data_IF_958391778747
#
_entry.id   IF_958391778747
#
_cell.length_a   1.000
_cell.length_b   1.000
_cell.length_c   1.000
_cell.angle_alpha   90.00
_cell.angle_beta   90.00
_cell.angle_gamma   90.00
#
_symmetry.space_group_name_H-M   'P 1'
#
loop_
_entity.id
_entity.type
_entity.pdbx_description
1 polymer ?
#
# COMPACT_ATOMS: atom_id res chain seq x y z
N UNK A 1 41.82 -58.65 -28.24
CA UNK A 1 41.64 -57.43 -28.75
C UNK A 1 40.18 -56.66 -28.31
N UNK A 2 39.85 -56.13 -26.93
CA UNK A 2 38.37 -56.02 -26.21
C UNK A 2 37.42 -55.01 -27.18
N UNK A 3 36.09 -55.82 -27.47
CA UNK A 3 35.62 -54.63 -28.15
C UNK A 3 34.99 -53.93 -27.14
N UNK A 4 34.71 -52.69 -27.04
CA UNK A 4 34.41 -51.13 -26.66
C UNK A 4 32.80 -51.33 -26.44
N UNK A 5 32.34 -51.37 -25.94
CA UNK A 5 30.54 -51.73 -25.59
C UNK A 5 30.36 -50.05 -25.57
N UNK A 6 29.98 -49.48 -26.47
CA UNK A 6 29.34 -48.19 -26.46
C UNK A 6 28.14 -48.01 -25.58
N UNK A 7 28.38 -46.83 -24.51
CA UNK A 7 27.18 -47.17 -23.86
C UNK A 7 26.28 -45.60 -24.14
N UNK A 8 25.07 -45.61 -25.10
CA UNK A 8 24.27 -45.00 -25.71
C UNK A 8 24.00 -44.47 -24.46
N UNK A 9 24.22 -43.33 -23.99
CA UNK A 9 23.25 -42.38 -22.68
C UNK A 9 22.01 -41.50 -22.78
N UNK A 10 21.34 -42.63 -23.28
CA UNK A 10 20.08 -41.79 -23.63
C UNK A 10 19.36 -40.89 -22.42
N UNK A 11 19.89 -39.39 -22.58
CA UNK A 11 19.34 -38.65 -21.54
C UNK A 11 18.15 -37.95 -22.01
N UNK A 12 17.11 -38.86 -20.89
CA UNK A 12 15.72 -38.02 -20.82
C UNK A 12 15.88 -36.54 -20.70
N UNK A 13 15.64 -35.74 -21.58
CA UNK A 13 15.18 -34.28 -21.35
C UNK A 13 13.79 -34.34 -21.10
N UNK A 14 13.87 -33.99 -19.43
CA UNK A 14 12.57 -33.46 -18.51
C UNK A 14 12.34 -32.04 -19.09
N UNK A 15 11.45 -31.62 -19.83
CA UNK A 15 10.64 -30.34 -20.15
C UNK A 15 10.62 -30.40 -18.33
N UNK A 16 10.60 -29.43 -17.72
CA UNK A 16 9.66 -28.36 -16.78
C UNK A 16 9.48 -27.25 -17.80
N UNK A 17 8.07 -28.29 -17.72
CA UNK A 17 6.92 -27.04 -17.88
C UNK A 17 6.88 -25.85 -17.04
N UNK A 18 7.95 -24.76 -16.71
CA UNK A 18 6.94 -23.88 -15.58
C UNK A 18 5.53 -23.69 -16.09
N UNK A 19 4.73 -24.13 -15.10
CA UNK A 19 3.52 -23.30 -14.87
C UNK A 19 3.44 -22.07 -14.51
N UNK A 20 3.30 -21.49 -15.85
CA UNK A 20 2.85 -19.44 -15.43
C UNK A 20 1.43 -19.94 -14.91
N UNK A 21 1.59 -20.14 -13.68
CA UNK A 21 0.43 -19.90 -12.88
C UNK A 21 -0.18 -18.79 -12.71
N UNK A 22 -1.35 -18.39 -13.64
CA UNK A 22 -2.08 -17.22 -13.20
C UNK A 22 -2.33 -16.98 -12.49
N UNK A 23 -1.11 -15.81 -11.75
CA UNK A 23 -1.64 -15.12 -10.36
C UNK A 23 -2.36 -14.36 -10.33
N UNK A 24 -3.81 -14.81 -9.72
CA UNK A 24 -4.81 -13.49 -9.13
C UNK A 24 -4.52 -14.23 -7.90
N UNK A 25 -4.46 -12.43 -6.74
CA UNK A 25 -4.24 -12.46 -5.64
C UNK A 25 -5.66 -12.53 -5.47
N UNK A 26 -5.24 -13.39 -4.15
CA UNK A 26 -6.62 -13.31 -2.78
C UNK A 26 -6.89 -11.72 -2.37
N UNK A 27 -7.95 -11.20 -2.21
CA UNK A 27 -7.80 -9.61 -1.68
C UNK A 27 -7.88 -9.38 -0.42
N UNK A 28 -8.18 -9.92 0.93
CA UNK A 28 -7.32 -10.07 1.87
C UNK A 28 -5.82 -10.21 1.95
N UNK A 29 -5.17 -11.06 1.26
CA UNK A 29 -3.89 -11.37 1.61
C UNK A 29 -3.24 -10.57 0.65
N UNK A 30 -3.50 -10.11 -0.56
CA UNK A 30 -2.61 -8.52 -1.24
C UNK A 30 -3.13 -7.70 -0.37
N UNK A 31 -4.44 -7.19 0.04
CA UNK A 31 -4.08 -6.03 1.17
C UNK A 31 -2.91 -6.17 2.45
N UNK A 32 -3.34 -7.25 3.19
CA UNK A 32 -2.12 -7.67 4.64
C UNK A 32 -0.72 -7.43 3.34
N UNK A 33 -0.35 -7.70 2.66
CA UNK A 33 1.38 -7.93 2.18
C UNK A 33 1.11 -6.58 1.71
N UNK A 34 0.05 -5.54 1.14
CA UNK A 34 0.47 -4.25 0.83
C UNK A 34 0.69 -3.53 1.94
N UNK A 35 -0.08 -3.65 3.14
CA UNK A 35 -0.19 -2.74 4.20
C UNK A 35 0.76 -3.26 5.02
N UNK A 36 1.36 -4.68 5.48
CA UNK A 36 2.53 -5.33 6.62
C UNK A 36 3.88 -5.33 5.50
N UNK A 37 3.78 -6.02 4.79
CA UNK A 37 5.49 -5.93 4.31
C UNK A 37 5.68 -5.06 3.76
N UNK A 38 4.59 -3.88 2.55
CA UNK A 38 5.55 -2.97 1.93
C UNK A 38 5.46 -1.78 2.45
N UNK A 39 4.74 -1.48 4.10
CA UNK A 39 4.54 -0.77 4.95
C UNK A 39 3.58 0.51 3.92
N UNK A 40 2.81 0.13 2.60
CA UNK A 40 1.85 1.46 2.49
C UNK A 40 0.72 1.85 3.34
N UNK A 41 1.03 3.62 3.25
CA UNK A 41 -0.16 4.05 4.25
C UNK A 41 -1.34 3.16 4.31
N UNK A 42 -2.00 3.01 5.48
CA UNK A 42 -3.26 3.01 6.25
C UNK A 42 -4.32 3.73 5.30
N UNK A 43 -4.62 4.61 5.24
CA UNK A 43 -4.90 6.00 4.74
C UNK A 43 -5.17 5.81 3.11
N UNK A 44 -4.07 4.90 2.44
CA UNK A 44 -4.23 4.48 1.13
C UNK A 44 -4.04 3.52 0.46
N UNK A 45 -4.65 2.46 1.58
CA UNK A 45 -4.70 0.62 1.41
C UNK A 45 -5.94 0.63 0.48
N UNK A 46 -7.09 1.27 0.92
CA UNK A 46 -8.19 0.84 0.85
C UNK A 46 -8.44 1.74 -1.44
N UNK A 47 -7.36 2.78 -1.23
CA UNK A 47 -7.02 3.09 -2.94
C UNK A 47 -6.67 2.49 -3.76
N UNK A 48 -5.66 1.93 -3.16
CA UNK A 48 -4.67 0.61 -3.81
C UNK A 48 -5.18 -0.28 -4.11
N UNK A 49 -6.11 -0.97 -3.25
CA UNK A 49 -6.80 -2.46 -3.48
C UNK A 49 -7.90 -1.95 -4.32
N UNK A 50 -8.67 -0.59 -4.31
CA UNK A 50 -9.76 -0.11 -5.53
C UNK A 50 -8.81 -0.32 -6.99
N UNK A 51 -8.03 0.31 -7.06
CA UNK A 51 -7.27 0.41 -8.37
C UNK A 51 -6.87 -0.92 -8.66
N UNK A 52 -6.16 -2.05 -8.08
CA UNK A 52 -5.75 -3.31 -8.46
C UNK A 52 -7.07 -3.73 -8.17
N UNK A 53 -8.10 -3.84 -8.32
CA UNK A 53 -9.37 -4.37 -8.43
C UNK A 53 -9.46 -4.13 -9.96
N UNK A 54 -9.84 -2.32 -10.23
CA UNK A 54 -10.44 -1.84 -11.44
C UNK A 54 -9.24 -2.09 -12.45
N UNK A 55 -8.21 -2.09 -12.38
CA UNK A 55 -7.27 -2.27 -13.36
C UNK A 55 -6.85 -3.65 -14.07
N UNK A 56 -6.60 -4.64 -12.82
CA UNK A 56 -6.74 -6.28 -13.31
C UNK A 56 -7.81 -7.40 -12.14
N UNK A 57 -8.91 -7.17 -12.00
CA UNK A 57 -9.01 -7.89 -10.88
C UNK A 57 -8.15 -8.84 -10.27
N UNK A 58 -7.47 -8.16 -9.70
CA UNK A 58 -6.39 -8.69 -9.10
C UNK A 58 -5.42 -9.78 -9.31
N UNK A 59 -5.47 -9.79 -10.84
CA UNK A 59 -4.63 -10.71 -11.89
C UNK A 59 -3.14 -10.09 -12.09
N UNK A 60 -2.58 -10.78 -11.13
CA UNK A 60 -0.70 -10.47 -11.36
C UNK A 60 0.32 -10.42 -12.89
N UNK A 61 -0.92 -11.58 -13.66
CA UNK A 61 -0.43 -11.48 -14.94
C UNK A 61 -1.37 -11.01 -15.93
N UNK A 62 -2.00 -9.90 -15.63
CA UNK A 62 -2.88 -9.11 -16.45
C UNK A 62 -2.18 -8.42 -17.61
N UNK A 63 -2.31 -8.50 -18.99
CA UNK A 63 -1.62 -7.73 -19.61
C UNK A 63 -2.25 -6.95 -20.62
N UNK A 64 -2.62 -5.75 -20.72
CA UNK A 64 -3.60 -5.46 -21.38
C UNK A 64 -3.94 -5.62 -22.82
N UNK A 65 -4.85 -5.38 -24.04
CA UNK A 65 -4.90 -4.83 -25.08
C UNK A 65 -3.67 -3.93 -25.65
N UNK A 66 -3.49 -3.93 -26.99
CA UNK A 66 -2.09 -2.90 -27.33
C UNK A 66 -2.87 -1.72 -27.22
N UNK A 67 -2.33 -0.27 -26.64
CA UNK A 67 -2.90 0.66 -27.00
C UNK A 67 -2.65 1.23 -28.18
N UNK A 68 -3.21 2.87 -28.35
CA UNK A 68 -3.34 3.38 -29.52
C UNK A 68 -1.86 3.88 -30.08
N UNK A 69 -1.20 3.95 -29.21
CA UNK A 69 0.37 4.33 -28.93
C UNK A 69 1.23 3.31 -29.27
N UNK A 70 0.72 2.10 -29.57
CA UNK A 70 1.41 0.64 -29.59
C UNK A 70 2.22 0.36 -28.30
N UNK A 71 1.85 1.15 -26.99
CA UNK A 71 2.20 0.69 -25.58
C UNK A 71 1.64 -0.78 -25.04
N UNK A 72 1.58 -1.23 -24.11
CA UNK A 72 0.78 -2.02 -23.31
C UNK A 72 0.79 -1.91 -21.78
N UNK A 73 -0.34 -2.51 -20.91
CA UNK A 73 -0.03 -2.31 -19.34
C UNK A 73 0.29 -3.24 -18.88
N UNK A 74 0.54 -3.45 -17.98
CA UNK A 74 1.27 -4.66 -17.26
C UNK A 74 0.59 -4.88 -15.88
N UNK A 75 0.47 -6.23 -15.62
CA UNK A 75 0.27 -6.15 -13.99
C UNK A 75 -0.94 -5.91 -13.23
N UNK A 76 -1.02 -5.88 -11.94
CA UNK A 76 -2.06 -5.88 -11.22
C UNK A 76 -2.06 -4.21 -10.90
N UNK A 77 -0.94 -3.37 -11.13
CA UNK A 77 -1.59 -1.89 -11.48
C UNK A 77 -1.02 -1.12 -13.25
N UNK A 78 -1.76 -2.29 -13.55
CA UNK A 78 -1.55 -1.42 -15.30
C UNK A 78 -0.31 -0.28 -15.50
N UNK A 79 0.87 -1.22 -15.28
CA UNK A 79 2.22 -0.47 -15.20
C UNK A 79 2.25 -0.42 -17.36
N UNK A 80 2.94 0.96 -17.27
CA UNK A 80 2.87 1.56 -18.79
C UNK A 80 3.92 0.53 -19.61
N UNK A 81 4.44 -0.37 -20.19
CA UNK A 81 5.79 -0.20 -20.96
C UNK A 81 6.67 0.73 -22.18
N UNK A 82 5.92 2.21 -22.10
CA UNK A 82 6.18 3.39 -22.49
C UNK A 82 6.72 4.12 -21.63
N UNK A 83 6.61 4.06 -20.41
CA UNK A 83 6.77 5.19 -19.48
C UNK A 83 7.91 4.45 -18.33
N UNK A 84 7.19 3.37 -18.03
CA UNK A 84 7.69 3.12 -16.50
C UNK A 84 8.06 1.64 -16.86
N UNK A 85 7.79 0.56 -17.35
CA UNK A 85 9.06 -0.49 -17.24
C UNK A 85 9.37 -0.78 -18.97
N UNK A 86 10.29 -1.58 -19.27
CA UNK A 86 10.80 -1.59 -20.23
C UNK A 86 10.75 -3.43 -20.76
N UNK A 87 10.39 -3.47 -22.41
CA UNK A 87 10.53 -5.08 -22.63
C UNK A 87 10.50 -4.77 -24.23
N UNK A 88 11.11 -6.05 -24.65
CA UNK A 88 11.56 -5.73 -26.26
C UNK A 88 10.34 -5.53 -26.93
N UNK A 89 9.03 -5.55 -26.65
CA UNK A 89 7.76 -4.73 -27.47
C UNK A 89 7.66 -3.52 -26.85
N UNK A 90 8.53 -2.74 -25.95
CA UNK A 90 8.59 -1.41 -25.71
C UNK A 90 8.28 -0.50 -26.85
N UNK A 91 7.59 0.18 -27.46
CA UNK A 91 7.43 1.64 -28.17
C UNK A 91 8.63 2.79 -27.74
N UNK A 92 9.94 2.59 -29.27
CA UNK A 92 10.55 3.84 -28.88
C UNK A 92 10.33 5.54 -28.96
N UNK A 93 10.67 6.63 -28.01
CA UNK A 93 11.29 5.71 -27.24
C UNK A 93 11.25 5.64 -25.61
N UNK A 94 11.43 5.13 -25.45
CA UNK A 94 10.99 4.47 -24.04
C UNK A 94 11.68 5.02 -22.94
N UNK A 95 10.36 5.43 -21.55
CA UNK A 95 12.02 6.09 -20.66
C UNK A 95 11.95 5.38 -19.41
N UNK A 96 11.21 4.18 -19.36
CA UNK A 96 11.73 3.31 -18.09
C UNK A 96 12.06 3.62 -16.88
N UNK A 97 11.54 4.59 -16.39
CA UNK A 97 11.42 5.33 -14.84
C UNK A 97 11.38 4.54 -13.73
N UNK A 98 10.52 3.53 -13.85
CA UNK A 98 11.06 2.28 -12.55
C UNK A 98 12.11 1.84 -12.60
N UNK A 99 13.16 2.28 -13.70
CA UNK A 99 14.45 1.06 -13.72
C UNK A 99 13.87 -0.61 -13.77
N UNK A 100 13.12 -0.95 -14.79
CA UNK A 100 12.53 -2.80 -14.58
C UNK A 100 12.13 -2.90 -15.83
N UNK A 101 12.31 -4.51 -15.97
CA UNK A 101 11.78 -5.25 -17.10
C UNK A 101 10.61 -5.31 -17.01
N UNK A 102 9.67 -5.09 -17.76
CA UNK A 102 8.20 -5.21 -17.34
C UNK A 102 7.64 -7.12 -17.33
N UNK A 103 8.15 -7.75 -17.48
CA UNK A 103 8.00 -9.43 -16.69
C UNK A 103 8.16 -9.29 -15.13
N UNK A 104 9.04 -8.38 -14.66
CA UNK A 104 9.48 -8.50 -13.63
C UNK A 104 7.80 -7.67 -12.48
N UNK A 105 7.53 -6.79 -13.20
CA UNK A 105 6.21 -6.26 -12.47
C UNK A 105 5.10 -7.04 -12.54
N UNK A 106 4.87 -8.30 -13.37
CA UNK A 106 3.88 -9.59 -13.71
C UNK A 106 4.63 -10.60 -12.22
N UNK A 107 6.01 -10.68 -12.20
CA UNK A 107 5.53 -12.23 -11.62
C UNK A 107 6.03 -11.76 -9.84
N UNK A 108 6.43 -10.66 -9.54
CA UNK A 108 7.34 -9.99 -8.40
C UNK A 108 6.75 -8.77 -8.16
N UNK A 109 5.81 -9.18 -6.82
CA UNK A 109 5.46 -7.93 -6.00
C UNK A 109 6.06 -7.50 -5.25
N UNK A 110 7.28 -7.36 -5.44
CA UNK A 110 8.22 -6.56 -4.55
C UNK A 110 9.29 -5.36 -5.61
N UNK A 111 9.20 -5.40 -7.03
CA UNK A 111 9.24 -4.91 -8.20
C UNK A 111 7.93 -4.17 -8.55
N UNK A 112 6.82 -4.83 -8.58
CA UNK A 112 5.18 -3.67 -8.78
C UNK A 112 5.31 -2.99 -7.61
N UNK A 113 5.40 -3.05 -6.27
CA UNK A 113 5.14 -2.01 -5.69
C UNK A 113 6.21 -1.14 -5.28
N UNK A 114 7.45 -1.29 -5.77
CA UNK A 114 8.50 -0.04 -6.19
C UNK A 114 8.01 0.69 -6.94
N UNK A 115 7.93 -0.04 -8.23
CA UNK A 115 7.38 0.72 -9.09
C UNK A 115 5.95 1.46 -9.11
N UNK A 116 5.21 1.42 -8.53
CA UNK A 116 3.75 2.24 -8.02
C UNK A 116 4.15 3.03 -7.23
N UNK A 117 5.02 3.32 -6.38
CA UNK A 117 5.57 3.97 -5.09
C UNK A 117 6.19 5.41 -5.81
N UNK A 118 7.11 4.68 -7.34
CA UNK A 118 7.82 5.82 -8.07
C UNK A 118 6.85 6.25 -8.97
N UNK A 119 5.67 5.69 -9.17
CA UNK A 119 4.96 6.63 -10.25
C UNK A 119 4.12 7.43 -9.69
N UNK A 120 4.04 7.35 -8.19
CA UNK A 120 2.75 7.89 -7.11
C UNK A 120 3.52 8.92 -6.94
N UNK A 121 4.88 8.94 -6.46
CA UNK A 121 5.27 10.47 -6.20
C UNK A 121 6.13 10.82 -7.35
N UNK A 122 6.26 10.65 -8.73
CA UNK A 122 6.58 11.34 -9.58
C UNK A 122 5.14 12.19 -9.75
N UNK A 123 3.90 11.70 -9.72
CA UNK A 123 2.72 12.32 -10.51
C UNK A 123 2.14 13.27 -8.80
N UNK A 124 3.92 13.51 -8.10
CA UNK A 124 2.89 14.83 -6.95
C UNK A 124 2.33 14.54 -5.65
N UNK A 125 2.00 13.01 -5.41
CA UNK A 125 1.60 12.13 -4.85
C UNK A 125 0.22 12.38 -4.68
N UNK A 126 -0.23 11.95 -6.38
CA UNK A 126 -1.69 11.61 -6.97
C UNK A 126 -2.16 10.82 -7.35
N UNK A 127 -3.16 10.24 -7.64
CA UNK A 127 -3.34 8.71 -8.63
C UNK A 127 -3.74 9.20 -9.75
N UNK A 128 -3.27 10.50 -10.47
CA UNK A 128 -3.18 10.16 -12.16
C UNK A 128 -3.00 9.53 -12.94
N UNK A 129 -1.90 8.78 -12.47
CA UNK A 129 -1.39 7.69 -13.20
C UNK A 129 -2.31 6.49 -13.59
N UNK A 130 -3.59 6.28 -12.41
CA UNK A 130 -4.65 5.38 -12.47
C UNK A 130 -6.09 6.10 -13.22
N UNK A 131 -6.29 5.85 -14.72
CA UNK A 131 -7.23 6.20 -15.22
C UNK A 131 -8.34 5.68 -14.23
N UNK A 132 -8.39 4.54 -13.86
CA UNK A 132 -9.78 3.89 -13.09
C UNK A 132 -10.08 4.68 -11.83
N UNK A 133 -8.89 5.36 -11.20
CA UNK A 133 -9.37 5.77 -10.13
C UNK A 133 -10.30 6.61 -9.50
N UNK A 134 -10.65 7.31 -10.61
CA UNK A 134 -11.71 8.22 -10.62
C UNK A 134 -13.72 7.51 -10.36
N UNK A 135 -13.60 5.63 -10.76
CA UNK A 135 -14.52 5.44 -10.16
C UNK A 135 -14.17 4.29 -8.98
N UNK A 136 -13.07 4.95 -8.45
CA UNK A 136 -12.56 4.47 -7.05
C UNK A 136 -13.32 5.03 -5.94
N UNK A 137 -13.42 6.95 -6.51
CA UNK A 137 -13.86 7.63 -5.96
C UNK A 137 -15.26 7.75 -5.85
N UNK A 138 -15.92 7.65 -6.85
CA UNK A 138 -17.57 7.27 -6.69
C UNK A 138 -18.12 6.06 -5.88
N UNK A 139 -17.62 5.16 -5.02
CA UNK A 139 -18.11 4.09 -4.81
C UNK A 139 -17.23 4.16 -2.98
N UNK A 140 -17.63 3.19 -1.90
CA UNK A 140 -17.24 2.96 -0.75
C UNK A 140 -16.19 2.03 -0.94
N UNK A 141 -15.01 2.45 -0.85
CA UNK A 141 -13.85 1.37 -1.16
C UNK A 141 -13.41 1.51 -0.14
N UNK A 142 -14.09 1.10 1.08
CA UNK A 142 -14.00 0.22 2.29
C UNK A 142 -14.36 -1.22 1.83
N UNK A 143 -14.83 -1.30 1.27
CA UNK A 143 -15.75 -2.77 0.28
C UNK A 143 -14.32 -3.51 0.04
N UNK A 144 -13.09 -2.92 -0.46
CA UNK A 144 -11.94 -3.71 -0.78
C UNK A 144 -11.23 -4.08 0.42
N UNK A 145 -11.17 -4.23 1.35
CA UNK A 145 -10.50 -4.34 2.51
C UNK A 145 -11.64 -4.85 3.87
N UNK A 146 -12.90 -4.71 3.44
CA UNK A 146 -13.74 -5.03 4.35
C UNK A 146 -13.83 -6.48 4.72
N UNK A 147 -13.80 -6.68 6.51
CA UNK A 147 -13.33 -8.33 6.87
C UNK A 147 -12.37 -9.22 6.69
N UNK A 148 -11.31 -8.14 6.19
CA UNK A 148 -9.70 -8.39 5.98
C UNK A 148 -9.19 -8.58 7.61
N UNK A 149 -8.35 -9.12 7.94
CA UNK A 149 -7.67 -9.33 9.09
C UNK A 149 -6.31 -8.51 8.53
N UNK A 150 -6.76 -7.08 9.14
CA UNK A 150 -5.70 -6.06 8.91
C UNK A 150 -5.01 -5.48 10.56
N UNK A 151 -5.12 -6.68 11.29
CA UNK A 151 -4.37 -5.86 12.55
C UNK A 151 -2.81 -5.69 12.38
N UNK A 152 -2.63 -4.73 13.05
CA UNK A 152 -1.03 -4.24 13.21
C UNK A 152 -0.60 -5.29 14.15
N UNK A 153 0.48 -5.74 13.71
CA UNK A 153 1.11 -6.62 14.27
C UNK A 153 2.07 -5.36 14.77
N UNK A 154 1.61 -4.55 16.42
CA UNK A 154 2.54 -3.97 17.23
C UNK A 154 3.13 -5.60 17.50
N UNK A 155 4.70 -5.37 16.99
CA UNK A 155 5.74 -5.84 18.08
C UNK A 155 5.30 -5.27 19.41
N UNK A 156 5.49 -6.79 20.00
CA UNK A 156 5.28 -6.51 21.40
C UNK A 156 5.90 -5.73 22.31
N UNK A 157 5.62 -5.33 23.57
CA UNK A 157 6.04 -5.15 25.23
C UNK A 157 5.23 -5.77 25.63
N UNK A 158 5.32 -7.06 26.25
CA UNK A 158 4.80 -7.78 27.43
C UNK A 158 4.05 -6.39 28.84
N UNK A 159 3.01 -7.63 29.24
CA UNK A 159 2.38 -7.37 30.75
C UNK A 159 3.31 -6.58 31.65
N UNK A 160 3.03 -5.54 32.22
CA UNK A 160 3.08 -4.54 33.48
C UNK A 160 1.81 -4.93 34.38
N UNK A 161 1.31 -5.64 34.78
CA UNK A 161 0.52 -5.62 36.17
C UNK A 161 -0.41 -4.61 36.35
N UNK A 162 -1.55 -5.28 36.46
CA UNK A 162 -2.86 -4.41 37.49
C UNK A 162 -2.38 -3.94 38.67
N UNK A 163 -1.68 -2.74 38.73
CA UNK A 163 -1.92 -1.96 40.14
C UNK A 163 -3.27 -1.19 40.38
N UNK A 164 -3.92 -2.34 41.38
CA UNK A 164 -5.03 -1.06 42.07
C UNK A 164 -4.80 0.07 42.57
N UNK A 165 -4.88 1.53 41.52
CA UNK A 165 -5.09 2.69 41.80
C UNK A 165 -6.59 2.98 42.57
N UNK A 166 -6.58 2.72 44.40
CA UNK A 166 -7.43 3.16 45.31
C UNK A 166 -7.87 4.93 44.63
N UNK A 167 -9.17 4.77 44.16
CA UNK A 167 -9.15 6.60 44.57
C UNK A 167 -9.46 6.84 45.82
N UNK A 168 -9.24 7.77 46.60
CA UNK A 168 -9.40 8.20 47.63
C UNK A 168 -10.49 9.34 48.01
N UNK A 169 -11.26 8.53 48.73
CA UNK A 169 -12.96 9.49 48.84
C UNK A 169 -12.53 10.20 49.69
N UNK A 170 -12.89 11.76 49.50
CA UNK A 170 -13.38 12.70 49.95
C UNK A 170 -13.24 13.00 51.58
N UNK A 171 -12.34 14.77 52.00
CA UNK A 171 -12.93 15.16 53.22
C UNK A 171 -13.48 16.55 53.05
N UNK A 172 -14.50 16.95 53.13
CA UNK A 172 -15.10 18.14 53.42
C UNK A 172 -14.44 18.61 53.93
N UNK A 173 -14.62 20.21 53.72
CA UNK A 173 -14.23 20.85 55.05
C UNK A 173 -14.35 22.34 54.56
N UNK A 174 -15.51 22.65 55.29
CA UNK A 174 -16.09 24.15 54.75
C UNK A 174 -15.46 24.82 56.03
N UNK A 175 -15.09 26.09 55.66
CA UNK A 175 -15.09 27.33 56.44
C UNK A 175 -15.81 28.62 55.90
N UNK A 176 -17.07 28.50 56.48
CA UNK A 176 -17.45 30.07 57.00
C UNK A 176 -16.98 31.50 56.25
N UNK A 177 -18.05 32.36 55.70
CA UNK A 177 -17.79 33.29 55.99
C UNK A 177 -17.74 34.77 57.05
N UNK A 178 -16.56 35.81 56.71
CA UNK A 178 -16.48 37.23 57.23
C UNK A 178 -17.28 37.96 56.18
N UNK A 179 -18.17 38.93 56.58
CA UNK A 179 -18.32 40.49 56.13
C UNK A 179 -17.49 41.53 56.76
N UNK A 180 -17.37 42.57 55.82
CA UNK A 180 -16.89 43.85 56.13
C UNK A 180 -15.74 44.47 55.38
N UNK A 181 -15.47 45.79 54.67
CA UNK A 181 -16.51 46.09 55.20
C UNK A 181 -16.15 47.61 53.49
N UNK A 182 -17.39 48.21 53.15
CA UNK A 182 -16.87 48.94 52.27
C UNK A 182 -16.40 50.50 52.83
N UNK A 183 -15.46 51.43 52.11
CA UNK A 183 -15.37 52.65 52.33
C UNK A 183 -15.14 53.00 50.81
N UNK A 184 -15.84 54.38 50.85
CA UNK A 184 -16.14 55.54 50.08
C UNK A 184 -15.24 56.90 49.83
N UNK A 185 -14.71 57.75 49.26
CA UNK A 185 -14.04 58.66 49.08
C UNK A 185 -12.98 59.05 48.00
N UNK A 186 -13.20 59.65 47.17
CA UNK A 186 -13.20 60.79 47.32
C UNK A 186 -12.15 61.56 46.30
N UNK A 187 -12.10 62.19 45.35
CA UNK A 187 -11.47 63.62 44.29
C UNK A 187 -9.96 63.57 44.31
N UNK A 188 -9.66 63.62 43.10
CA UNK A 188 -9.00 64.87 42.83
C UNK A 188 -8.24 64.94 41.08
N UNK A 189 -8.97 65.40 40.32
CA UNK A 189 -8.81 66.93 38.97
C UNK A 189 -7.25 67.03 38.73
N UNK A 190 -6.97 67.16 37.53
CA UNK A 190 -5.76 68.32 37.02
C UNK A 190 -5.54 67.40 35.63
N UNK A 191 -5.58 67.71 34.30
CA UNK A 191 -4.84 68.64 33.24
C UNK A 191 -4.02 68.21 33.89
N UNK A 192 -3.03 67.87 32.05
CA UNK A 192 -2.49 68.17 31.26
C UNK A 192 -2.43 67.81 30.46
#
# INVERSE_FOLDING_TARGET
MAREIGLVALTLVTFFAAEGAAKVWERCTLASELLNKYQLPRTQLNSWMCIAWRESRYDSLHINTVNTDGSKDYGLFQINNRWWCTNSESPQPNQNMCNVHCDRVLNDLDETVKCIKIMYAKSGNSWQPWITYPYCQKEDMTKFTKGCDLEHTQGGNHTEHDVPHRHPKNRVKTCRHKKGHAKRGHHAKGHH
#
